data_IF_155254296016
#
_entry.id   IF_155254296016
#
_cell.length_a   1.000
_cell.length_b   1.000
_cell.length_c   1.000
_cell.angle_alpha   90.00
_cell.angle_beta   90.00
_cell.angle_gamma   90.00
#
_symmetry.space_group_name_H-M   'P 1'
#
loop_
_entity.id
_entity.type
_entity.pdbx_description
1 polymer ?
#
# COMPACT_ATOMS: atom_id res chain seq x y z
N UNK A 1 -12.98 -12.44 -4.88
CA UNK A 1 -13.26 -12.61 -3.84
C UNK A 1 -12.74 -12.15 -2.64
N UNK A 2 -13.64 -11.28 -2.12
CA UNK A 2 -13.01 -10.99 -0.33
C UNK A 2 -12.60 -11.88 0.49
N UNK A 3 -11.13 -11.96 0.79
CA UNK A 3 -11.01 -12.76 2.23
C UNK A 3 -11.59 -11.82 3.41
N UNK A 4 -12.90 -12.38 3.77
CA UNK A 4 -12.92 -11.85 4.91
C UNK A 4 -12.49 -12.72 6.01
N UNK A 5 -10.71 -12.33 6.43
CA UNK A 5 -10.59 -12.87 7.27
C UNK A 5 -11.20 -12.67 8.45
N UNK A 6 -11.98 -12.91 9.28
CA UNK A 6 -13.04 -12.54 10.58
C UNK A 6 -11.93 -13.06 11.77
N UNK A 7 -10.71 -13.14 11.80
CA UNK A 7 -9.66 -13.37 12.82
C UNK A 7 -8.58 -13.29 11.78
N UNK A 8 -7.41 -11.84 12.89
CA UNK A 8 -6.34 -11.60 12.98
C UNK A 8 -5.29 -13.26 12.44
N UNK A 9 -4.38 -12.98 11.39
CA UNK A 9 -3.77 -13.58 11.58
C UNK A 9 -2.42 -14.13 12.43
N UNK A 10 -1.49 -15.25 12.52
CA UNK A 10 -0.55 -14.93 13.12
C UNK A 10 1.17 -13.59 12.96
N UNK A 11 1.18 -13.60 12.99
CA UNK A 11 2.85 -12.45 12.92
C UNK A 11 3.43 -12.86 12.05
N UNK A 12 3.82 -14.28 12.08
CA UNK A 12 4.27 -14.82 11.05
C UNK A 12 3.30 -14.95 9.96
N UNK A 13 2.55 -15.31 10.00
CA UNK A 13 1.43 -15.71 8.32
C UNK A 13 1.67 -13.81 7.83
N UNK A 14 1.13 -13.08 8.58
CA UNK A 14 1.24 -11.65 8.61
C UNK A 14 2.81 -10.87 7.34
N UNK A 15 3.74 -11.36 7.82
CA UNK A 15 5.40 -11.34 7.38
C UNK A 15 5.27 -12.15 6.66
N UNK A 16 4.91 -12.85 6.18
CA UNK A 16 4.98 -14.14 4.81
C UNK A 16 4.02 -13.09 3.91
N UNK A 17 2.99 -13.09 4.46
CA UNK A 17 1.97 -12.26 3.57
C UNK A 17 2.72 -10.89 2.72
N UNK A 18 3.25 -10.14 3.69
CA UNK A 18 3.91 -8.85 3.08
C UNK A 18 5.07 -9.16 2.17
N UNK A 19 5.59 -10.30 2.46
CA UNK A 19 6.78 -10.77 1.86
C UNK A 19 6.68 -11.01 0.35
N UNK A 20 5.30 -11.94 0.49
CA UNK A 20 4.54 -11.98 -0.60
C UNK A 20 4.31 -10.51 -1.79
N UNK A 21 4.18 -9.90 -1.05
CA UNK A 21 3.62 -8.59 -1.56
C UNK A 21 4.76 -7.35 -1.78
N UNK A 22 6.41 -8.26 -2.03
CA UNK A 22 7.45 -7.47 -2.56
C UNK A 22 8.06 -6.54 -1.00
N UNK A 23 7.53 -6.59 0.17
CA UNK A 23 8.45 -5.97 0.82
C UNK A 23 9.61 -6.25 1.69
N UNK A 24 10.45 -6.04 1.80
CA UNK A 24 11.62 -6.19 2.53
C UNK A 24 11.55 -6.69 4.00
N UNK A 25 11.19 -7.69 4.52
CA UNK A 25 10.65 -8.11 5.68
C UNK A 25 12.01 -7.69 6.98
N UNK A 26 13.40 -7.67 6.36
CA UNK A 26 14.71 -7.60 7.43
C UNK A 26 14.48 -5.65 7.43
N UNK A 27 14.30 -5.30 6.39
CA UNK A 27 14.52 -3.93 6.75
C UNK A 27 13.00 -3.11 7.41
N UNK A 28 12.04 -4.05 7.76
CA UNK A 28 10.44 -3.69 8.41
C UNK A 28 10.99 -4.30 9.89
N UNK A 29 11.28 -5.04 9.83
CA UNK A 29 11.86 -5.95 11.36
C UNK A 29 13.01 -4.67 11.95
N UNK A 30 14.31 -4.56 11.50
CA UNK A 30 14.66 -3.52 11.98
C UNK A 30 13.89 -2.09 12.16
N UNK A 31 13.47 -1.83 11.43
CA UNK A 31 12.40 -0.51 11.46
C UNK A 31 11.62 -0.80 12.75
N UNK A 32 11.03 -1.69 13.06
CA UNK A 32 10.41 -2.08 14.21
C UNK A 32 10.86 -2.43 15.45
N UNK A 33 11.81 -2.73 15.31
CA UNK A 33 12.84 -2.84 16.85
C UNK A 33 13.28 -1.23 17.01
N UNK A 34 14.03 -0.77 15.94
CA UNK A 34 14.31 0.42 16.36
C UNK A 34 13.14 1.83 17.22
N UNK A 35 11.91 1.37 16.55
CA UNK A 35 11.11 2.29 17.10
C UNK A 35 10.64 1.54 19.04
N UNK A 36 11.14 0.24 18.65
CA UNK A 36 10.72 -0.21 20.10
C UNK A 36 12.05 -0.18 21.65
N UNK A 37 13.22 -0.13 20.47
CA UNK A 37 14.17 0.51 22.06
C UNK A 37 14.18 2.26 21.77
N UNK A 38 13.78 2.74 20.82
CA UNK A 38 14.27 4.04 21.59
C UNK A 38 13.11 5.07 21.56
N UNK A 39 11.69 4.62 21.57
CA UNK A 39 10.68 5.47 21.44
C UNK A 39 9.29 4.99 22.67
N UNK A 40 9.35 3.62 22.37
CA UNK A 40 8.37 2.92 23.19
C UNK A 40 8.93 2.73 24.39
N UNK A 41 10.11 2.34 25.08
CA UNK A 41 10.84 1.66 25.85
C UNK A 41 9.82 0.72 26.86
N UNK A 42 9.36 -0.11 25.66
CA UNK A 42 8.31 -1.15 25.83
C UNK A 42 8.19 -1.74 24.70
N UNK A 43 7.72 -3.20 25.22
CA UNK A 43 7.65 -3.78 23.77
C UNK A 43 5.82 -3.76 23.26
N UNK A 44 6.14 -3.42 21.26
CA UNK A 44 5.15 -3.18 20.78
C UNK A 44 3.62 -4.26 20.56
N UNK A 45 2.69 -4.29 20.77
CA UNK A 45 2.19 -5.54 21.32
C UNK A 45 2.51 -6.14 19.68
N UNK A 46 2.29 -7.42 19.56
CA UNK A 46 1.91 -7.84 18.38
C UNK A 46 0.77 -7.70 17.56
N UNK A 47 -0.40 -7.18 18.13
CA UNK A 47 -1.53 -6.78 17.35
C UNK A 47 -1.01 -5.70 16.49
N UNK A 48 -0.01 -4.76 17.04
CA UNK A 48 0.26 -3.85 15.93
C UNK A 48 1.18 -4.03 15.13
N UNK A 49 2.17 -4.88 15.40
CA UNK A 49 3.07 -5.83 14.35
C UNK A 49 2.27 -5.89 13.18
N UNK A 50 1.22 -7.24 13.26
CA UNK A 50 0.50 -7.20 12.73
C UNK A 50 -0.47 -6.30 11.82
N UNK A 51 -0.98 -6.02 12.03
CA UNK A 51 -1.55 -4.57 11.43
C UNK A 51 -0.65 -3.79 10.43
N UNK A 52 0.34 -3.54 11.09
CA UNK A 52 1.60 -3.05 9.99
C UNK A 52 1.88 -3.74 9.01
N UNK A 53 1.83 -5.04 9.01
CA UNK A 53 2.66 -5.73 7.85
C UNK A 53 1.13 -5.97 7.58
N UNK A 54 0.01 -5.95 7.53
CA UNK A 54 -1.13 -6.22 6.56
C UNK A 54 -1.63 -5.06 5.58
N UNK A 55 -1.32 -3.48 6.55
CA UNK A 55 -1.16 -2.60 6.13
C UNK A 55 -0.34 -2.06 4.95
N UNK A 56 0.85 -2.40 5.10
CA UNK A 56 1.99 -2.52 4.59
C UNK A 56 1.58 -2.82 3.32
N UNK A 57 1.26 -4.25 3.31
CA UNK A 57 0.60 -5.27 1.60
C UNK A 57 -0.23 -4.50 0.77
N UNK A 58 -0.92 -3.33 1.23
CA UNK A 58 -2.37 -2.71 0.71
C UNK A 58 -3.20 -3.69 0.07
N UNK A 59 -3.13 -4.87 0.47
CA UNK A 59 -4.44 -5.59 0.16
C UNK A 59 -5.67 -5.69 1.07
N UNK A 60 -5.67 -4.72 2.57
CA UNK A 60 -6.49 -4.62 3.03
C UNK A 60 -6.96 -3.12 2.94
N UNK A 61 -8.10 -2.67 3.08
CA UNK A 61 -8.97 -1.84 3.38
C UNK A 61 -8.36 -1.01 5.53
N UNK A 62 -9.03 0.59 5.05
CA UNK A 62 -8.70 0.29 6.77
C UNK A 62 -10.39 -0.27 7.99
N UNK A 63 -11.39 -0.75 6.92
CA UNK A 63 -12.78 -1.11 7.43
C UNK A 63 -12.22 -2.59 7.43
N UNK A 64 -11.38 -3.36 6.80
CA UNK A 64 -11.34 -4.81 6.15
C UNK A 64 -10.50 -5.53 7.67
N UNK A 65 -9.14 -4.14 8.12
CA UNK A 65 -8.59 -4.80 9.24
C UNK A 65 -9.31 -4.16 10.69
N UNK A 66 -10.26 -3.10 10.56
CA UNK A 66 -10.88 -2.40 11.36
C UNK A 66 -12.06 -4.43 12.16
N UNK A 67 -12.89 -4.89 11.04
CA UNK A 67 -13.28 -6.05 11.03
C UNK A 67 -12.23 -7.12 12.15
N UNK A 68 -11.35 -7.26 11.13
CA UNK A 68 -10.35 -8.59 11.57
C UNK A 68 -9.82 -8.23 13.25
N UNK A 69 -9.65 -6.96 13.66
CA UNK A 69 -8.95 -6.69 14.64
C UNK A 69 -10.29 -6.10 15.80
N UNK A 70 -12.02 -6.21 15.35
CA UNK A 70 -12.88 -6.02 16.52
C UNK A 70 -12.94 -4.69 17.10
N UNK A 71 -12.49 -3.44 15.88
CA UNK A 71 -12.55 -2.09 15.72
C UNK A 71 -14.37 -1.73 15.26
N UNK A 72 -14.67 -0.88 15.79
CA UNK A 72 -16.20 -0.06 15.07
C UNK A 72 -15.89 0.65 13.51
N UNK A 73 -15.05 0.70 13.42
CA UNK A 73 -14.28 1.63 12.32
C UNK A 73 -13.32 1.27 11.87
N UNK A 74 -13.02 1.70 10.63
CA UNK A 74 -11.65 1.88 10.14
C UNK A 74 -10.59 2.97 10.62
N UNK A 75 -11.72 4.30 10.60
CA UNK A 75 -11.06 5.09 11.54
C UNK A 75 -10.81 5.07 12.70
N UNK A 76 -11.48 4.64 13.15
CA UNK A 76 -11.03 4.03 14.67
C UNK A 76 -9.91 3.52 15.07
N UNK A 77 -9.70 2.31 13.89
CA UNK A 77 -8.57 1.47 14.09
C UNK A 77 -7.37 2.34 13.47
N UNK A 78 -7.50 3.64 12.71
CA UNK A 78 -6.46 4.25 12.64
C UNK A 78 -6.21 5.05 13.18
N UNK A 79 -7.04 5.39 13.96
CA UNK A 79 -6.40 6.29 15.27
C UNK A 79 -5.78 5.57 16.57
N UNK A 80 -6.68 4.71 16.99
CA UNK A 80 -5.46 3.40 17.45
C UNK A 80 -4.25 3.18 17.04
N UNK A 81 -4.20 2.66 15.57
CA UNK A 81 -3.18 2.78 15.35
C UNK A 81 -1.88 3.79 15.58
N UNK A 82 -2.15 4.61 15.22
CA UNK A 82 -1.73 5.91 15.35
C UNK A 82 -0.75 6.32 16.79
N UNK A 83 -1.81 5.95 17.54
CA UNK A 83 -1.35 6.10 18.94
C UNK A 83 -0.33 5.71 19.44
N UNK A 84 -0.10 3.87 19.35
CA UNK A 84 0.41 2.81 19.12
C UNK A 84 1.73 2.94 18.18
N UNK A 85 2.36 3.10 17.23
CA UNK A 85 2.95 2.87 16.60
C UNK A 85 3.01 4.16 15.25
N UNK A 86 1.58 4.70 14.33
CA UNK A 86 1.81 5.56 13.40
C UNK A 86 2.70 6.54 13.62
N UNK A 87 2.69 7.43 15.04
CA UNK A 87 2.99 8.16 15.24
C UNK A 87 4.42 8.58 15.43
N UNK A 88 4.97 7.56 15.29
CA UNK A 88 6.24 6.99 15.66
C UNK A 88 7.18 6.80 14.22
N UNK A 89 6.34 6.11 13.64
CA UNK A 89 6.68 6.05 12.26
C UNK A 89 7.35 7.12 11.52
N UNK A 90 6.36 8.21 11.23
CA UNK A 90 7.12 9.71 10.75
C UNK A 90 8.86 9.95 10.86
N UNK A 91 8.96 9.55 12.37
CA UNK A 91 10.56 10.02 12.60
C UNK A 91 11.63 9.04 12.30
N UNK A 92 11.06 7.98 11.64
CA UNK A 92 12.01 6.91 11.29
C UNK A 92 12.32 7.13 9.63
N UNK A 93 11.10 7.53 9.39
CA UNK A 93 10.62 7.24 7.81
C UNK A 93 11.08 8.65 7.36
N UNK A 94 11.72 9.73 8.16
CA UNK A 94 11.72 10.93 8.02
C UNK A 94 10.75 11.97 7.06
N UNK A 95 9.70 12.25 7.63
CA UNK A 95 8.70 12.68 7.18
C UNK A 95 8.47 13.74 7.37
N UNK A 96 7.69 14.78 6.47
CA UNK A 96 7.75 16.30 7.07
C UNK A 96 6.71 16.12 8.34
N UNK A 97 6.53 17.21 9.21
CA UNK A 97 5.57 17.60 9.64
C UNK A 97 4.11 17.49 9.48
N UNK A 98 3.69 18.06 8.51
CA UNK A 98 2.66 17.73 7.77
C UNK A 98 1.76 16.36 7.32
N UNK A 99 2.66 15.39 7.40
CA UNK A 99 2.63 13.88 6.79
C UNK A 99 2.16 13.24 8.21
N UNK A 100 0.78 12.92 7.85
CA UNK A 100 0.75 11.62 8.50
C UNK A 100 0.68 10.34 8.23
N UNK A 101 0.97 9.44 8.81
CA UNK A 101 1.53 7.88 8.42
C UNK A 101 0.08 7.33 9.40
N UNK A 102 -0.47 6.01 8.36
CA UNK A 102 -1.64 5.64 9.16
C UNK A 102 -1.94 4.54 7.56
N UNK A 103 -2.74 3.90 8.53
CA UNK A 103 -3.15 2.52 7.62
C UNK A 103 -3.14 2.61 6.09
N UNK A 104 -3.72 3.75 5.57
CA UNK A 104 -4.14 3.78 4.31
C UNK A 104 -2.73 4.65 3.52
N UNK A 105 -1.87 5.12 3.97
CA UNK A 105 -0.50 5.98 3.57
C UNK A 105 0.50 4.86 3.74
N UNK A 106 0.60 4.30 4.46
CA UNK A 106 1.80 3.48 5.12
C UNK A 106 2.14 2.45 3.96
N UNK A 107 1.75 1.91 2.43
CA UNK A 107 2.26 0.70 1.91
C UNK A 107 3.03 2.41 1.08
N UNK A 108 2.51 3.75 0.97
CA UNK A 108 2.69 4.43 -0.34
C UNK A 108 4.10 4.89 0.23
N UNK A 109 4.33 5.40 1.37
CA UNK A 109 5.35 5.57 2.39
C UNK A 109 6.32 4.68 2.33
N UNK A 110 6.18 3.39 2.53
CA UNK A 110 7.24 2.40 2.69
C UNK A 110 7.35 2.27 1.07
N UNK A 111 7.17 2.43 -0.19
CA UNK A 111 7.50 2.15 -1.68
C UNK A 111 8.56 3.42 -1.32
N UNK A 112 7.95 4.62 -1.62
CA UNK A 112 8.89 5.70 -1.67
C UNK A 112 10.12 6.08 -0.79
N UNK A 113 10.04 5.24 0.15
CA UNK A 113 10.73 5.08 1.49
C UNK A 113 12.20 3.81 1.08
N UNK A 114 11.60 3.02 0.09
CA UNK A 114 12.63 1.57 -0.47
C UNK A 114 12.32 0.82 0.91
N UNK A 115 11.65 0.76 1.06
CA UNK A 115 11.40 -0.77 1.87
C UNK A 115 10.73 -2.11 0.92
N UNK A 116 10.85 -1.97 -0.19
CA UNK A 116 10.46 -3.17 -1.05
C UNK A 116 11.62 -3.36 -1.36
N UNK A 117 11.63 -4.70 -2.31
CA UNK A 117 12.60 -5.79 -2.70
C UNK A 117 13.27 -4.78 -4.01
N UNK A 118 14.29 -5.09 -4.43
CA UNK A 118 14.48 -4.68 -5.74
C UNK A 118 14.52 -5.76 -6.42
N UNK A 119 13.10 -5.26 -7.81
CA UNK A 119 12.43 -6.09 -8.70
C UNK A 119 13.51 -6.52 -9.84
N UNK A 120 14.45 -5.80 -9.88
CA UNK A 120 15.46 -5.73 -10.63
C UNK A 120 16.68 -7.20 -10.50
N UNK A 121 16.50 -7.71 -8.85
CA UNK A 121 16.50 -9.11 -8.84
C UNK A 121 15.59 -10.43 -9.56
N UNK A 122 16.22 -10.81 -10.79
CA UNK A 122 15.34 -11.90 -11.62
C UNK A 122 14.58 -13.02 -10.96
N UNK A 123 14.56 -13.21 -9.68
CA UNK A 123 13.66 -14.17 -8.66
C UNK A 123 12.56 -13.27 -8.06
N UNK A 124 12.24 -12.44 -8.16
CA UNK A 124 11.02 -11.65 -7.95
C UNK A 124 10.24 -11.30 -8.87
N UNK A 125 10.34 -11.51 -10.14
CA UNK A 125 9.54 -11.10 -11.27
C UNK A 125 7.94 -11.59 -11.31
N UNK A 126 7.67 -12.60 -10.43
CA UNK A 126 6.71 -13.62 -10.03
C UNK A 126 5.59 -13.22 -9.48
N UNK A 127 6.17 -12.25 -8.27
CA UNK A 127 5.54 -12.15 -7.38
C UNK A 127 4.90 -10.80 -7.04
N UNK A 128 4.74 -9.83 -7.95
CA UNK A 128 3.74 -8.95 -8.15
C UNK A 128 2.41 -8.68 -8.62
N UNK A 129 0.57 -8.81 -8.04
CA UNK A 129 -0.22 -8.76 -9.26
C UNK A 129 0.18 -7.62 -9.51
N UNK A 130 -0.50 -7.91 -10.74
CA UNK A 130 -0.37 -6.62 -11.82
C UNK A 130 -1.37 -5.44 -11.41
N UNK A 131 -2.01 -5.15 -10.84
CA UNK A 131 -2.64 -3.87 -10.49
C UNK A 131 -2.01 -2.55 -10.74
N UNK A 132 -1.09 -2.22 -10.73
CA UNK A 132 -0.29 -1.12 -11.33
C UNK A 132 -0.38 -0.35 -11.98
N UNK A 133 -0.46 -1.90 -13.61
CA UNK A 133 -0.63 -1.35 -15.01
C UNK A 133 -1.75 -1.14 -15.67
N UNK A 134 -2.86 -0.87 -14.97
CA UNK A 134 -4.41 -0.85 -15.53
C UNK A 134 -4.93 0.28 -15.17
N UNK A 135 -4.62 1.16 -14.55
CA UNK A 135 -4.91 2.75 -13.92
C UNK A 135 -4.12 3.53 -14.69
N UNK A 136 -2.99 3.36 -15.53
CA UNK A 136 -1.87 3.99 -16.42
C UNK A 136 -2.75 4.14 -17.76
N UNK A 137 -3.75 3.50 -18.34
CA UNK A 137 -4.17 3.03 -19.42
C UNK A 137 -5.73 4.25 -19.95
N UNK A 138 -5.76 5.23 -18.48
CA UNK A 138 -6.94 5.62 -18.76
C UNK A 138 -7.33 7.44 -18.59
N UNK A 139 -5.36 7.85 -19.39
CA UNK A 139 -5.12 8.93 -18.90
C UNK A 139 -3.88 9.69 -20.51
N UNK A 140 -5.10 9.04 -21.36
CA UNK A 140 -4.72 9.96 -22.75
C UNK A 140 -5.74 10.94 -23.34
N UNK A 141 -5.00 12.55 -22.95
CA UNK A 141 -5.93 12.96 -23.57
C UNK A 141 -6.33 13.03 -25.09
N UNK A 142 -7.84 12.58 -25.09
CA UNK A 142 -8.33 12.79 -27.01
C UNK A 142 -8.05 14.25 -27.33
N UNK A 143 -6.95 14.38 -28.16
CA UNK A 143 -6.77 15.12 -28.93
C UNK A 143 -6.41 14.75 -30.53
N UNK A 144 -7.90 14.74 -30.37
CA UNK A 144 -8.18 15.02 -32.23
C UNK A 144 -8.26 16.27 -33.09
N UNK A 145 -7.21 16.87 -33.32
CA UNK A 145 -7.34 17.61 -34.16
C UNK A 145 -7.40 17.82 -35.90
N UNK A 146 -8.34 18.60 -35.72
CA UNK A 146 -8.88 18.64 -37.19
C UNK A 146 -8.07 18.71 -38.31
N UNK A 147 -8.07 18.11 -39.48
CA UNK A 147 -7.55 18.41 -40.69
C UNK A 147 -9.00 18.41 -42.02
N UNK A 148 -8.95 19.20 -42.66
CA UNK A 148 -9.86 19.69 -43.89
C UNK A 148 -10.03 19.63 -45.40
N UNK A 149 -10.78 19.78 -45.52
CA UNK A 149 -11.60 19.59 -47.16
C UNK A 149 -11.15 18.60 -48.09
N UNK A 150 -12.00 18.76 -48.99
CA UNK A 150 -12.08 18.95 -50.80
C UNK A 150 -11.32 17.70 -51.18
N UNK A 151 -12.51 16.43 -52.04
CA UNK A 151 -12.79 16.92 -53.77
C UNK A 151 -13.89 16.00 -54.17
N UNK A 152 -14.10 17.22 -55.21
CA UNK A 152 -15.49 16.49 -55.84
C UNK A 152 -15.64 16.42 -57.15
N UNK A 153 -16.24 15.23 -57.61
CA UNK A 153 -16.63 14.90 -59.04
C UNK A 153 -17.89 13.80 -59.10
N UNK A 154 -19.09 14.43 -59.37
CA UNK A 154 -19.81 14.37 -60.59
C UNK A 154 -19.48 13.02 -61.53
N UNK A 155 -21.23 12.69 -61.53
CA UNK A 155 -22.09 12.10 -62.87
C UNK A 155 -23.34 10.81 -62.83
N UNK A 156 -24.07 10.68 -63.30
CA UNK A 156 -25.28 10.49 -63.75
C UNK A 156 -25.26 9.17 -63.64
N UNK A 157 -26.76 8.15 -64.04
CA UNK A 157 -27.12 7.09 -64.79
C UNK A 157 -27.45 6.29 -64.09
N UNK A 158 -28.33 5.63 -63.74
CA UNK A 158 -30.36 5.67 -65.01
C UNK A 158 -31.17 5.52 -63.95
#
# INVERSE_FOLDING_TARGET
>A
MKRTLSTPPSLSDAERQASNCGLDIRKLEALLEEIEQNIIQRFLSEKYKIIFYLAATGLYSADDLAEMFNHSSGKNLNADFNKNLGSHLKYYLDLDDSERVGITSLRRILFKKGYFVDINDDELVRVLPTRYAENSQLEQPSNLETISADEKTTNQGD
#
